data_IF_102259292642
#
_entry.id   IF_102259292642
#
_cell.length_a   1.000
_cell.length_b   1.000
_cell.length_c   1.000
_cell.angle_alpha   90.00
_cell.angle_beta   90.00
_cell.angle_gamma   90.00
#
_symmetry.space_group_name_H-M   'P 1'
#
loop_
_entity.id
_entity.type
_entity.pdbx_description
1 polymer ?
#
# COMPACT_ATOMS: atom_id res chain seq x y z
N UNK A 1 11.73 -10.89 -54.11
CA UNK A 1 12.77 -10.35 -52.57
C UNK A 1 12.23 -8.84 -52.19
N UNK A 2 11.77 -8.51 -51.13
CA UNK A 2 11.35 -7.52 -50.32
C UNK A 2 10.34 -7.76 -50.02
N UNK A 3 9.71 -8.52 -49.44
CA UNK A 3 8.35 -7.84 -48.69
C UNK A 3 7.91 -8.75 -47.17
N UNK A 4 9.45 -9.32 -47.07
CA UNK A 4 9.66 -9.51 -45.55
C UNK A 4 9.60 -8.85 -44.00
N UNK A 5 9.94 -7.51 -44.80
CA UNK A 5 10.61 -6.72 -43.47
C UNK A 5 9.91 -5.73 -43.07
N UNK A 6 8.61 -5.70 -43.63
CA UNK A 6 7.64 -4.56 -43.02
C UNK A 6 6.38 -5.34 -42.03
N UNK A 7 6.27 -6.42 -41.78
CA UNK A 7 5.22 -7.09 -41.25
C UNK A 7 5.75 -7.51 -39.45
N UNK A 8 7.35 -7.47 -39.22
CA UNK A 8 7.52 -7.59 -38.07
C UNK A 8 8.01 -5.99 -37.04
N UNK A 9 8.06 -4.72 -37.77
CA UNK A 9 7.52 -3.47 -37.37
C UNK A 9 6.49 -3.39 -36.81
N UNK A 10 5.39 -4.21 -36.93
CA UNK A 10 3.85 -4.16 -36.77
C UNK A 10 3.75 -5.00 -35.93
N UNK A 11 4.51 -6.27 -36.03
CA UNK A 11 4.20 -7.02 -34.60
C UNK A 11 4.96 -6.39 -33.19
N UNK A 12 5.71 -5.91 -32.90
CA UNK A 12 5.92 -5.12 -31.51
C UNK A 12 5.47 -4.04 -31.26
N UNK A 13 4.43 -3.28 -31.64
CA UNK A 13 3.15 -2.83 -31.28
C UNK A 13 2.31 -3.64 -30.35
N UNK A 14 1.98 -4.51 -30.31
CA UNK A 14 1.20 -5.91 -29.40
C UNK A 14 1.82 -5.79 -28.07
N UNK A 15 2.89 -5.61 -27.66
CA UNK A 15 3.45 -6.12 -26.35
C UNK A 15 3.84 -5.28 -25.24
N UNK A 16 3.41 -4.24 -25.27
CA UNK A 16 3.19 -3.16 -24.41
C UNK A 16 1.60 -2.89 -24.25
N UNK A 17 0.79 -3.14 -23.54
CA UNK A 17 -0.61 -2.73 -23.50
C UNK A 17 -0.68 -1.17 -22.80
N UNK A 18 -1.39 -1.19 -24.00
CA UNK A 18 -1.34 1.07 -23.61
C UNK A 18 -2.55 1.19 -22.61
N UNK A 19 -2.21 0.36 -21.40
CA UNK A 19 -3.68 0.35 -20.31
C UNK A 19 -2.66 1.16 -19.32
N UNK A 20 -3.30 1.89 -18.66
CA UNK A 20 -2.35 2.51 -17.22
C UNK A 20 -2.16 1.25 -16.38
N UNK A 21 -1.43 1.65 -15.72
CA UNK A 21 -0.68 0.41 -14.76
C UNK A 21 -1.24 0.62 -13.40
N UNK A 22 -2.09 -0.30 -12.75
CA UNK A 22 -3.03 -0.36 -11.57
C UNK A 22 -1.44 0.42 -10.14
N UNK A 23 -1.19 -0.89 -10.22
CA UNK A 23 0.20 -0.28 -8.99
C UNK A 23 0.89 1.04 -9.04
N UNK A 24 1.19 1.30 -9.57
CA UNK A 24 2.44 2.74 -10.11
C UNK A 24 1.85 3.84 -9.23
N UNK A 25 0.60 4.33 -9.45
CA UNK A 25 -0.29 5.33 -8.59
C UNK A 25 -0.40 5.02 -7.20
N UNK A 26 0.04 4.01 -6.40
CA UNK A 26 -0.47 4.12 -5.37
C UNK A 26 1.23 3.75 -4.88
N UNK A 27 2.45 3.20 -5.41
CA UNK A 27 3.35 3.18 -4.76
C UNK A 27 4.38 4.43 -3.87
N UNK A 28 4.17 5.63 -4.24
CA UNK A 28 4.86 6.15 -3.58
C UNK A 28 4.01 6.42 -1.87
N UNK A 29 2.80 6.01 -1.71
CA UNK A 29 1.58 6.10 -0.70
C UNK A 29 2.20 4.63 0.14
N UNK A 30 2.24 3.89 -0.15
CA UNK A 30 2.48 2.40 -0.03
C UNK A 30 4.18 2.75 0.71
N UNK A 31 4.83 3.15 -0.38
CA UNK A 31 6.26 3.61 0.72
C UNK A 31 6.66 4.75 1.88
N UNK A 32 5.47 5.73 1.55
CA UNK A 32 5.41 6.52 2.84
C UNK A 32 5.07 6.03 3.78
N UNK A 33 3.93 5.80 4.08
CA UNK A 33 3.25 5.51 4.75
C UNK A 33 4.10 3.63 5.83
N UNK A 34 4.50 3.05 4.86
CA UNK A 34 4.92 1.95 4.67
C UNK A 34 6.39 2.39 5.49
N UNK A 35 7.17 2.93 4.86
CA UNK A 35 8.29 3.49 5.76
C UNK A 35 7.94 4.30 7.55
N UNK A 36 6.91 5.36 7.41
CA UNK A 36 6.53 5.91 8.54
C UNK A 36 5.90 4.61 9.73
N UNK A 37 5.09 3.88 9.38
CA UNK A 37 4.76 3.09 10.11
C UNK A 37 6.09 1.67 10.70
N UNK A 38 6.86 1.53 10.00
CA UNK A 38 8.11 0.85 10.09
C UNK A 38 9.14 1.33 11.23
N UNK A 39 9.16 2.86 11.03
CA UNK A 39 9.90 3.46 11.75
C UNK A 39 9.42 3.60 12.98
N UNK A 40 8.22 4.06 13.38
CA UNK A 40 7.12 4.02 14.49
C UNK A 40 7.37 2.70 15.50
N UNK A 41 6.91 1.72 14.56
CA UNK A 41 7.47 0.13 15.38
C UNK A 41 9.22 0.28 15.82
N UNK A 42 10.13 0.42 14.66
CA UNK A 42 11.54 0.66 15.19
C UNK A 42 11.56 1.37 16.59
N UNK A 43 11.34 2.87 16.41
CA UNK A 43 11.37 3.05 17.82
C UNK A 43 10.61 2.87 19.15
N UNK A 44 9.54 2.15 18.84
CA UNK A 44 9.08 1.60 19.72
C UNK A 44 9.42 0.18 20.96
N UNK A 45 10.10 -0.53 19.63
CA UNK A 45 11.11 -1.52 20.03
C UNK A 45 12.92 -0.99 20.43
N UNK A 46 12.93 0.44 20.85
CA UNK A 46 14.09 0.94 21.23
C UNK A 46 15.15 1.35 20.36
N UNK A 47 14.84 1.21 19.12
CA UNK A 47 15.78 1.48 17.72
C UNK A 47 15.90 3.16 17.30
N UNK A 48 17.17 3.28 17.22
CA UNK A 48 17.40 4.72 16.97
C UNK A 48 17.43 4.94 15.43
N UNK A 49 16.20 5.86 15.21
CA UNK A 49 16.29 6.28 13.65
C UNK A 49 17.46 6.35 12.98
N UNK A 50 17.76 5.63 12.03
CA UNK A 50 18.64 5.71 11.38
C UNK A 50 18.88 7.25 10.56
N UNK A 51 20.20 7.62 10.38
CA UNK A 51 20.86 9.47 9.94
C UNK A 51 19.91 9.49 8.39
N UNK A 52 19.22 10.28 8.53
CA UNK A 52 18.72 10.66 7.46
C UNK A 52 19.69 11.07 6.14
N UNK A 53 20.65 10.90 6.22
CA UNK A 53 21.89 11.51 5.19
C UNK A 53 22.22 10.42 4.76
N UNK A 54 22.40 9.38 6.05
CA UNK A 54 23.02 7.83 5.27
C UNK A 54 22.08 7.31 3.99
N UNK A 55 20.94 7.58 4.52
CA UNK A 55 19.27 6.81 3.19
C UNK A 55 19.44 7.57 2.63
N UNK A 56 19.36 8.88 2.16
CA UNK A 56 18.83 10.22 0.98
C UNK A 56 19.55 9.66 -0.03
N UNK A 57 20.42 9.40 -0.64
CA UNK A 57 20.90 8.82 -1.96
C UNK A 57 20.42 7.83 -2.64
N UNK A 58 19.93 6.56 -1.81
CA UNK A 58 19.43 5.64 -2.17
C UNK A 58 18.01 6.02 -2.26
N UNK A 59 17.36 6.85 -1.28
CA UNK A 59 16.13 6.48 -1.11
C UNK A 59 15.90 7.54 -2.72
N UNK A 60 16.31 8.43 -2.99
CA UNK A 60 15.73 9.78 -4.36
C UNK A 60 16.32 8.70 -5.25
N UNK A 61 17.31 7.50 -5.40
CA UNK A 61 17.50 6.88 -6.42
C UNK A 61 16.32 5.68 -6.94
N UNK A 62 15.98 5.36 -5.79
CA UNK A 62 14.42 4.60 -5.90
C UNK A 62 13.13 5.50 -5.93
N UNK A 63 13.30 6.78 -5.37
CA UNK A 63 12.11 7.89 -6.10
C UNK A 63 12.23 7.96 -7.41
N UNK A 64 13.26 8.32 -7.82
CA UNK A 64 13.17 8.60 -9.24
C UNK A 64 13.23 7.42 -10.49
N UNK A 65 13.00 6.08 -10.07
CA UNK A 65 12.39 5.05 -10.48
C UNK A 65 10.52 5.28 -10.38
N UNK A 66 10.32 5.38 -8.88
CA UNK A 66 8.85 5.74 -9.02
C UNK A 66 8.24 6.60 -9.82
N UNK A 67 9.34 7.86 -9.82
CA UNK A 67 8.74 9.05 -10.68
C UNK A 67 8.66 8.70 -11.88
N UNK A 68 9.61 7.62 -12.83
CA UNK A 68 9.39 7.56 -14.62
C UNK A 68 8.50 6.12 -14.92
N UNK A 69 8.05 5.60 -13.65
CA UNK A 69 7.09 5.02 -13.51
C UNK A 69 5.65 5.65 -13.82
N UNK A 70 5.57 6.64 -12.61
CA UNK A 70 4.39 7.44 -12.73
C UNK A 70 3.95 8.46 -13.59
N UNK A 71 5.44 9.19 -14.60
CA UNK A 71 5.00 9.93 -15.41
C UNK A 71 5.08 8.87 -16.85
N UNK A 72 5.68 8.01 -17.06
CA UNK A 72 5.26 6.67 -17.81
C UNK A 72 3.44 5.96 -17.93
N UNK A 73 3.17 6.47 -16.68
CA UNK A 73 1.26 5.95 -16.72
C UNK A 73 0.45 6.94 -16.85
N UNK A 74 1.43 8.57 -16.67
CA UNK A 74 0.67 9.48 -17.06
C UNK A 74 0.58 9.69 -18.25
N UNK A 75 1.19 9.53 -18.85
CA UNK A 75 1.05 9.39 -20.60
C UNK A 75 0.26 7.86 -21.13
N UNK A 76 0.39 7.29 -20.59
CA UNK A 76 -0.65 6.06 -21.20
C UNK A 76 -1.87 6.41 -20.62
N UNK A 77 -2.52 7.17 -19.99
CA UNK A 77 -3.27 8.15 -19.41
C UNK A 77 -3.41 8.71 -20.37
N UNK A 78 -3.12 9.96 -21.01
CA UNK A 78 -3.07 11.08 -21.88
C UNK A 78 -3.60 10.28 -23.41
N UNK A 79 -2.71 9.29 -23.92
CA UNK A 79 -2.82 8.56 -24.41
C UNK A 79 -4.73 8.38 -25.10
N UNK A 80 -5.31 7.81 -23.58
CA UNK A 80 -6.90 7.14 -24.42
C UNK A 80 -7.88 8.49 -23.30
N UNK A 81 -7.44 9.75 -24.34
CA UNK A 81 -8.07 10.81 -24.24
C UNK A 81 -9.14 10.57 -25.15
N UNK A 82 -8.53 9.89 -26.63
CA UNK A 82 -9.63 10.20 -27.65
C UNK A 82 -11.05 8.92 -27.61
N UNK A 83 -10.52 8.02 -26.64
CA UNK A 83 -11.72 6.77 -26.30
C UNK A 83 -12.07 7.26 -25.69
N UNK A 84 -11.90 8.18 -24.76
CA UNK A 84 -13.03 8.60 -23.98
C UNK A 84 -13.48 10.21 -23.37
N UNK A 85 -13.29 10.42 -24.48
CA UNK A 85 -13.68 11.96 -25.13
C UNK A 85 -14.99 12.72 -24.28
N UNK A 86 -15.79 11.17 -24.68
CA UNK A 86 -17.06 11.66 -24.34
C UNK A 86 -17.60 11.73 -22.79
N UNK A 87 -16.62 11.11 -22.03
CA UNK A 87 -16.25 10.60 -20.38
C UNK A 87 -15.90 12.36 -19.72
N UNK A 88 -17.08 12.86 -19.53
CA UNK A 88 -16.59 14.42 -18.85
C UNK A 88 -16.08 14.51 -18.10
N UNK A 89 -16.16 14.44 -17.14
CA UNK A 89 -15.01 14.22 -16.08
C UNK A 89 -13.21 13.45 -16.29
N UNK A 90 -12.93 13.05 -17.79
CA UNK A 90 -11.87 12.14 -17.95
C UNK A 90 -10.60 13.11 -17.97
N UNK A 91 -10.27 14.51 -18.89
CA UNK A 91 -9.55 15.00 -19.24
C UNK A 91 -9.44 16.27 -17.71
N UNK A 92 -10.36 16.45 -16.98
CA UNK A 92 -10.12 17.31 -15.75
C UNK A 92 -9.75 16.29 -14.54
N UNK A 93 -9.67 15.33 -14.26
CA UNK A 93 -9.19 14.40 -13.82
C UNK A 93 -7.77 14.03 -14.25
N UNK A 94 -7.29 13.96 -15.22
CA UNK A 94 -5.96 13.43 -15.56
C UNK A 94 -5.46 14.49 -15.17
N UNK A 95 -5.59 15.73 -15.84
CA UNK A 95 -4.96 17.17 -15.35
C UNK A 95 -4.37 17.25 -13.78
N UNK A 96 -5.66 17.11 -12.84
CA UNK A 96 -5.58 17.02 -11.84
C UNK A 96 -4.51 15.65 -10.74
N UNK A 97 -4.30 15.16 -11.75
CA UNK A 97 -3.87 14.22 -11.31
C UNK A 97 -2.18 14.07 -11.20
N UNK A 98 -1.77 15.05 -13.04
CA UNK A 98 -0.29 15.90 -13.21
C UNK A 98 -0.19 17.28 -12.26
N UNK A 99 -0.94 17.85 -12.17
CA UNK A 99 -0.99 18.31 -10.70
C UNK A 99 -0.28 18.15 -9.53
N UNK A 100 -1.20 16.86 -9.04
CA UNK A 100 -0.65 16.46 -7.59
C UNK A 100 0.96 15.79 -7.76
N UNK A 101 0.41 15.18 -8.88
CA UNK A 101 2.02 14.51 -9.13
C UNK A 101 3.49 15.80 -9.27
N UNK A 102 3.28 16.76 -9.85
CA UNK A 102 4.13 17.51 -10.04
C UNK A 102 4.35 18.63 -8.68
N UNK A 103 3.26 18.47 -7.42
CA UNK A 103 3.38 18.97 -6.08
C UNK A 103 3.84 18.16 -5.69
N UNK A 104 3.23 16.68 -5.78
CA UNK A 104 4.29 15.55 -4.19
C UNK A 104 5.77 16.08 -5.07
N UNK A 105 5.96 15.75 -6.07
CA UNK A 105 7.80 16.16 -6.37
C UNK A 105 8.23 16.78 -6.17
N UNK A 106 7.86 18.34 -6.31
CA UNK A 106 8.52 19.44 -5.84
C UNK A 106 8.87 19.33 -4.19
N UNK A 107 7.45 18.84 -3.24
CA UNK A 107 7.54 18.53 -1.91
C UNK A 107 8.52 17.47 -1.39
N UNK A 108 8.61 16.54 -2.62
CA UNK A 108 9.50 15.19 -2.11
C UNK A 108 11.21 15.50 -2.41
N UNK A 109 11.53 16.48 -3.20
CA UNK A 109 12.77 16.55 -3.76
C UNK A 109 12.95 18.11 -3.06
N UNK A 110 12.24 19.27 -2.81
CA UNK A 110 12.47 20.05 -1.58
C UNK A 110 12.87 19.43 -0.09
N UNK A 111 12.75 18.37 0.32
CA UNK A 111 13.00 18.19 1.46
C UNK A 111 13.05 16.39 1.53
N UNK A 112 14.30 16.00 1.00
CA UNK A 112 13.65 14.63 0.72
C UNK A 112 14.23 14.15 2.28
N UNK A 113 15.02 14.56 3.08
CA UNK A 113 14.87 13.73 4.42
C UNK A 113 13.92 13.99 5.58
N UNK A 114 12.76 15.11 5.06
CA UNK A 114 11.58 15.42 5.77
C UNK A 114 10.55 14.49 5.64
N UNK A 115 10.32 14.29 4.23
CA UNK A 115 9.14 13.49 3.19
C UNK A 115 9.18 12.42 3.00
N UNK A 116 10.25 11.88 2.20
CA UNK A 116 10.94 10.66 2.09
C UNK A 116 11.52 9.56 2.93
N UNK A 117 11.56 9.50 4.18
CA UNK A 117 12.37 9.25 5.01
C UNK A 117 11.77 10.05 6.30
N UNK A 118 10.77 10.26 6.61
CA UNK A 118 9.97 10.61 7.81
C UNK A 118 10.60 9.97 9.49
N UNK A 119 10.82 10.20 10.47
CA UNK A 119 11.19 9.47 11.75
C UNK A 119 9.82 9.72 12.49
N UNK A 120 9.37 10.62 12.14
CA UNK A 120 7.94 11.27 13.10
C UNK A 120 6.53 11.51 11.98
N UNK A 121 5.39 11.72 11.89
CA UNK A 121 4.39 12.32 11.30
C UNK A 121 4.50 14.08 11.28
N UNK A 122 4.64 14.49 10.66
CA UNK A 122 4.71 16.23 10.34
C UNK A 122 3.96 16.98 9.45
N UNK A 123 3.42 17.92 9.31
CA UNK A 123 2.39 18.47 8.71
C UNK A 123 2.84 18.48 7.14
N UNK A 124 4.07 18.34 6.76
CA UNK A 124 5.04 18.49 5.42
C UNK A 124 4.59 16.49 5.02
N UNK A 125 4.80 15.64 5.94
CA UNK A 125 4.60 14.09 5.74
C UNK A 125 3.06 14.43 5.20
N UNK A 126 2.13 14.81 6.59
CA UNK A 126 1.14 14.56 5.97
C UNK A 126 0.19 15.11 5.19
N UNK A 127 0.58 16.48 4.74
CA UNK A 127 0.11 17.16 2.91
C UNK A 127 0.66 15.92 2.18
N UNK A 128 2.32 15.35 2.47
CA UNK A 128 2.88 14.26 0.80
C UNK A 128 1.60 12.78 1.34
N UNK A 129 1.19 12.58 2.14
CA UNK A 129 0.33 11.75 2.38
C UNK A 129 -1.06 11.50 2.04
N UNK A 130 -1.20 13.18 1.89
CA UNK A 130 -2.72 13.03 1.38
C UNK A 130 -2.64 13.35 0.28
N UNK A 131 -1.54 14.10 -0.67
CA UNK A 131 -1.21 14.40 -1.82
C UNK A 131 -1.35 12.86 -2.24
N UNK A 132 -0.32 12.00 -2.21
CA UNK A 132 -0.67 10.49 -2.63
C UNK A 132 -1.41 9.27 -2.76
N UNK A 133 -2.37 10.28 -1.58
CA UNK A 133 -3.30 9.48 -1.36
C UNK A 133 -4.93 10.09 -2.56
N UNK A 134 -4.75 11.26 -3.22
CA UNK A 134 -5.44 11.94 -4.26
C UNK A 134 -5.07 10.85 -5.63
N UNK A 135 -3.71 10.66 -5.54
CA UNK A 135 -2.83 10.33 -6.55
C UNK A 135 -2.93 8.93 -6.59
N UNK A 136 -3.25 7.68 -5.84
CA UNK A 136 -3.92 6.45 -5.44
C UNK A 136 -4.96 6.70 -6.14
N UNK A 137 -6.05 7.35 -5.49
CA UNK A 137 -7.70 7.21 -5.99
C UNK A 137 -7.89 7.91 -7.67
N UNK A 138 -6.93 8.68 -8.11
CA UNK A 138 -7.37 9.02 -9.68
C UNK A 138 -6.55 7.77 -10.22
N UNK A 139 -5.44 7.83 -9.75
CA UNK A 139 -5.18 6.80 -10.64
C UNK A 139 -5.49 5.17 -11.15
N UNK A 140 -6.54 4.60 -9.57
CA UNK A 140 -7.53 3.62 -9.61
C UNK A 140 -8.30 4.19 -10.51
N UNK A 141 -9.24 5.10 -10.45
CA UNK A 141 -10.29 5.54 -11.16
C UNK A 141 -10.10 5.49 -12.69
N UNK A 142 -8.87 5.81 -13.05
CA UNK A 142 -8.15 5.67 -14.56
C UNK A 142 -8.31 4.00 -14.77
N UNK A 143 -7.32 3.30 -13.79
CA UNK A 143 -7.24 1.71 -14.14
C UNK A 143 -8.55 0.82 -14.27
N UNK A 144 -9.54 1.40 -13.54
CA UNK A 144 -10.68 0.73 -13.38
C UNK A 144 -11.79 1.04 -14.36
N UNK A 145 -11.63 2.16 -14.74
CA UNK A 145 -12.25 2.55 -16.31
C UNK A 145 -11.78 1.55 -17.24
N UNK A 146 -10.49 1.12 -17.38
CA UNK A 146 -9.76 0.23 -18.41
C UNK A 146 -10.17 -1.14 -18.51
N UNK A 147 -10.47 -1.73 -17.40
CA UNK A 147 -10.64 -2.76 -16.50
C UNK A 147 -11.70 -2.57 -16.17
N UNK A 148 -13.22 -2.86 -16.68
CA UNK A 148 -14.39 -2.70 -15.83
C UNK A 148 -14.54 -4.09 -15.31
N UNK A 149 -15.39 -4.04 -14.12
CA UNK A 149 -15.94 -5.25 -13.19
C UNK A 149 -16.27 -6.29 -14.00
N UNK A 150 -15.70 -7.28 -14.69
CA UNK A 150 -16.80 -8.54 -15.03
C UNK A 150 -17.71 -8.73 -13.72
N UNK A 151 -18.67 -9.81 -13.90
CA UNK A 151 -20.08 -10.05 -13.69
C UNK A 151 -19.57 -10.86 -11.65
N UNK A 152 -18.04 -10.96 -11.57
CA UNK A 152 -17.46 -11.99 -10.83
C UNK A 152 -16.55 -10.46 -9.90
N UNK A 153 -17.66 -10.30 -8.44
CA UNK A 153 -16.82 -9.18 -7.19
C UNK A 153 -15.68 -9.25 -6.59
N UNK A 154 -14.85 -8.45 -7.96
CA UNK A 154 -13.29 -8.82 -7.26
C UNK A 154 -13.02 -7.78 -5.77
N UNK A 155 -12.11 -8.20 -5.57
CA UNK A 155 -11.59 -7.22 -4.15
C UNK A 155 -11.33 -5.45 -4.63
N UNK A 156 -11.62 -5.27 -3.72
CA UNK A 156 -11.47 -3.32 -3.77
C UNK A 156 -10.52 -2.74 -4.24
N UNK A 157 -9.91 -2.01 -4.97
CA UNK A 157 -8.92 -1.19 -5.19
C UNK A 157 -8.75 0.17 -4.25
N UNK A 158 -9.76 0.20 -3.89
CA UNK A 158 -10.14 1.62 -3.31
C UNK A 158 -10.08 1.21 -1.97
N UNK A 159 -10.31 0.20 -1.29
CA UNK A 159 -10.50 0.09 0.05
C UNK A 159 -9.06 0.13 0.79
N UNK A 160 -7.78 -0.75 0.21
CA UNK A 160 -6.36 -0.48 1.34
C UNK A 160 -6.07 0.74 0.87
N UNK A 161 -6.41 1.43 -0.07
CA UNK A 161 -5.84 3.17 -0.24
C UNK A 161 -6.00 3.58 0.80
N UNK A 162 -7.66 3.39 1.40
CA UNK A 162 -8.20 4.27 2.62
C UNK A 162 -7.24 3.84 3.62
N UNK A 163 -7.50 2.89 3.62
CA UNK A 163 -6.48 1.84 4.80
C UNK A 163 -4.89 2.70 5.23
N UNK A 164 -4.49 2.58 3.79
CA UNK A 164 -2.75 3.03 3.69
C UNK A 164 -3.06 4.82 4.57
N UNK A 165 -4.43 5.84 3.53
CA UNK A 165 -3.73 6.97 4.11
C UNK A 165 -4.07 7.11 5.86
N UNK A 166 -5.10 6.37 5.99
CA UNK A 166 -5.51 6.32 7.99
C UNK A 166 -4.88 6.03 8.79
N UNK A 167 -4.35 4.54 8.51
CA UNK A 167 -2.84 4.46 8.93
C UNK A 167 -1.69 5.21 9.43
N UNK A 168 -1.04 5.79 8.12
CA UNK A 168 -0.38 6.79 8.24
C UNK A 168 -0.52 8.13 8.86
N UNK A 169 -1.89 8.32 8.68
CA UNK A 169 -2.27 9.83 9.40
C UNK A 169 -2.55 9.92 11.02
N UNK A 170 -3.59 8.78 11.42
CA UNK A 170 -3.58 7.88 12.68
C UNK A 170 -2.86 7.62 13.75
N UNK A 171 -2.15 6.33 13.10
CA UNK A 171 -1.77 5.31 14.04
C UNK A 171 -0.05 6.01 14.25
N UNK A 172 0.68 6.93 13.59
CA UNK A 172 1.97 7.04 14.03
C UNK A 172 1.84 7.88 15.28
N UNK A 173 0.89 9.24 15.22
CA UNK A 173 0.74 9.61 16.02
C UNK A 173 0.15 9.46 17.39
N UNK A 174 -0.70 8.02 17.02
CA UNK A 174 -0.82 7.77 18.38
C UNK A 174 -0.20 6.83 19.02
N UNK A 175 0.72 6.43 18.47
CA UNK A 175 2.02 5.26 18.63
C UNK A 175 2.97 6.31 20.00
N UNK A 176 2.99 7.61 19.54
CA UNK A 176 4.21 8.93 20.32
C UNK A 176 3.35 9.33 21.17
N UNK A 177 2.79 8.54 22.18
CA UNK A 177 1.99 9.23 23.32
C UNK A 177 2.70 9.81 24.30
N UNK A 178 3.57 11.14 24.35
CA UNK A 178 4.13 11.49 25.39
C UNK A 178 3.78 12.91 25.62
N UNK A 179 2.50 13.54 24.42
CA UNK A 179 2.58 14.95 24.55
C UNK A 179 0.91 15.17 24.53
N UNK A 180 0.11 15.07 25.66
CA UNK A 180 -0.85 15.69 25.80
C UNK A 180 -2.08 15.64 24.86
N UNK A 181 -2.30 15.35 23.81
CA UNK A 181 -3.33 15.47 23.05
C UNK A 181 -3.73 13.71 22.69
N UNK A 182 -3.33 12.82 23.43
CA UNK A 182 -3.77 11.58 23.12
C UNK A 182 -5.39 11.52 22.82
N UNK A 183 -6.11 12.06 23.71
CA UNK A 183 -7.64 11.44 23.31
C UNK A 183 -8.15 11.59 21.95
N UNK A 184 -7.77 12.82 21.16
CA UNK A 184 -8.58 12.92 19.63
C UNK A 184 -8.25 11.62 18.87
N UNK A 185 -6.53 11.40 18.82
CA UNK A 185 -6.08 10.33 18.01
C UNK A 185 -6.59 9.14 18.94
N UNK A 186 -6.56 8.60 20.14
CA UNK A 186 -7.46 7.69 20.30
C UNK A 186 -8.54 6.97 20.13
N UNK A 187 -9.41 7.93 19.91
CA UNK A 187 -10.94 8.37 19.37
C UNK A 187 -11.16 7.74 17.68
N UNK A 188 -9.86 8.62 17.13
CA UNK A 188 -9.56 8.65 15.79
C UNK A 188 -9.64 7.08 15.14
N UNK A 189 -8.82 6.40 16.18
CA UNK A 189 -8.25 5.22 16.28
C UNK A 189 -9.31 4.23 16.23
N UNK A 190 -10.17 4.39 17.19
CA UNK A 190 -11.67 3.78 17.43
C UNK A 190 -12.25 3.90 16.20
N UNK A 191 -12.59 4.95 15.44
CA UNK A 191 -13.62 4.84 14.43
C UNK A 191 -12.50 4.49 13.37
N UNK A 192 -11.83 4.23 13.30
CA UNK A 192 -10.66 3.59 12.47
C UNK A 192 -10.95 1.84 12.19
N UNK A 193 -10.88 1.62 13.42
CA UNK A 193 -11.07 -0.20 13.73
C UNK A 193 -12.37 -0.52 13.68
N UNK A 194 -13.51 0.51 13.91
CA UNK A 194 -14.68 -0.17 13.64
C UNK A 194 -15.11 0.05 12.06
N UNK A 195 -14.72 0.99 11.64
CA UNK A 195 -14.58 1.18 9.36
C UNK A 195 -13.65 0.15 9.04
N UNK A 196 -12.69 -0.20 9.71
CA UNK A 196 -11.60 -1.64 9.46
C UNK A 196 -12.34 -2.99 9.54
N UNK A 197 -12.66 -2.96 10.96
CA UNK A 197 -13.87 -4.35 10.95
C UNK A 197 -14.92 -4.17 10.12
N UNK A 198 -15.94 -3.49 9.68
CA UNK A 198 -17.00 -3.55 8.50
C UNK A 198 -16.39 -3.66 7.24
N UNK A 199 -15.83 -2.95 7.07
CA UNK A 199 -15.17 -2.90 5.62
C UNK A 199 -14.71 -4.33 5.02
N UNK A 200 -13.33 -4.83 6.42
CA UNK A 200 -12.77 -6.38 5.69
C UNK A 200 -13.78 -6.93 5.78
N UNK A 201 -14.75 -7.14 6.59
CA UNK A 201 -15.56 -8.50 6.52
C UNK A 201 -15.99 -8.66 4.89
N UNK A 202 -16.53 -7.07 5.09
CA UNK A 202 -17.15 -7.55 3.27
C UNK A 202 -15.87 -7.75 2.38
N UNK A 203 -15.06 -7.32 2.46
CA UNK A 203 -13.77 -7.48 1.49
C UNK A 203 -13.22 -9.24 1.39
N UNK A 204 -13.13 -9.48 2.50
CA UNK A 204 -13.21 -11.00 2.72
C UNK A 204 -13.56 -12.23 1.55
N UNK A 205 -14.99 -11.84 1.31
CA UNK A 205 -15.09 -13.10 0.39
C UNK A 205 -14.88 -12.77 -1.08
N UNK A 206 -14.48 -11.22 -1.24
CA UNK A 206 -13.91 -10.74 -2.65
C UNK A 206 -12.34 -11.03 -2.49
N UNK A 207 -11.21 -11.12 -1.83
CA UNK A 207 -10.11 -11.46 -1.87
C UNK A 207 -10.54 -12.84 -2.10
N UNK A 208 -11.36 -13.77 -1.89
CA UNK A 208 -11.15 -15.29 -1.68
C UNK A 208 -11.69 -15.65 -3.35
N UNK A 209 -12.03 -15.14 -4.03
CA UNK A 209 -12.45 -15.31 -5.64
C UNK A 209 -11.77 -16.06 -5.90
N UNK A 210 -11.84 -16.98 -6.76
CA UNK A 210 -11.09 -17.49 -7.65
C UNK A 210 -11.21 -16.69 -9.08
N UNK A 211 -9.57 -16.76 -9.24
CA UNK A 211 -9.47 -15.70 -10.40
C UNK A 211 -8.50 -16.70 -11.28
N UNK A 212 -8.32 -16.75 -12.39
CA UNK A 212 -7.02 -17.30 -12.73
C UNK A 212 -5.49 -17.24 -12.33
N UNK A 213 -5.19 -16.04 -11.30
CA UNK A 213 -4.19 -15.81 -10.58
C UNK A 213 -4.43 -16.72 -9.46
N UNK A 214 -5.20 -17.43 -8.95
CA UNK A 214 -4.75 -18.27 -7.95
C UNK A 214 -4.17 -19.60 -7.86
N UNK A 215 -4.11 -20.02 -9.28
CA UNK A 215 -3.10 -21.22 -9.65
C UNK A 215 -1.78 -20.28 -9.40
N UNK A 216 -1.28 -18.75 -8.65
CA UNK A 216 -0.33 -18.20 -8.36
C UNK A 216 0.09 -18.58 -6.79
N UNK A 217 1.58 -19.97 -6.29
CA UNK A 217 1.84 -19.44 -5.22
C UNK A 217 1.68 -17.64 -4.38
N UNK A 218 2.42 -17.21 -5.33
CA UNK A 218 2.83 -15.81 -4.52
C UNK A 218 1.06 -14.71 -4.42
N UNK A 219 -0.05 -15.39 -5.06
CA UNK A 219 -1.07 -14.67 -4.98
C UNK A 219 -1.81 -15.37 -3.65
N UNK A 220 -2.05 -17.03 -3.51
CA UNK A 220 -2.37 -17.55 -1.88
C UNK A 220 -1.50 -17.09 -0.93
N UNK A 221 0.06 -16.92 -0.86
CA UNK A 221 0.92 -16.41 -0.18
C UNK A 221 0.21 -15.18 0.08
N UNK A 222 -0.22 -14.21 -0.67
CA UNK A 222 -0.97 -12.69 0.06
C UNK A 222 -1.84 -12.91 0.55
N UNK A 223 -2.85 -13.82 0.19
CA UNK A 223 -4.18 -13.79 1.10
C UNK A 223 -4.15 -14.58 2.01
N UNK A 224 -3.01 -15.21 2.28
CA UNK A 224 -2.73 -15.85 3.80
C UNK A 224 -2.02 -14.38 4.54
N UNK A 225 -1.36 -13.70 3.93
CA UNK A 225 -0.78 -12.49 4.54
C UNK A 225 -1.62 -11.21 4.83
N UNK A 226 -2.82 -10.94 3.78
CA UNK A 226 -3.72 -9.87 3.95
C UNK A 226 -4.99 -11.05 5.49
N UNK A 227 -4.95 -11.79 5.26
CA UNK A 227 -6.46 -12.53 6.41
C UNK A 227 -5.97 -12.00 7.86
N UNK A 228 -4.62 -12.47 7.91
CA UNK A 228 -3.83 -12.56 9.24
C UNK A 228 -3.92 -11.23 9.40
N UNK A 229 -3.17 -10.04 8.88
CA UNK A 229 -3.02 -8.85 9.24
C UNK A 229 -4.53 -8.58 9.06
N UNK A 230 -5.83 -8.69 8.75
CA UNK A 230 -6.82 -8.30 9.68
C UNK A 230 -6.87 -9.07 10.96
N UNK A 231 -6.94 -9.59 10.83
CA UNK A 231 -7.31 -10.61 12.53
C UNK A 231 -6.14 -9.94 13.39
N UNK A 232 -4.64 -9.67 12.98
CA UNK A 232 -3.66 -9.12 13.83
C UNK A 232 -4.38 -7.16 14.18
N UNK A 233 -4.36 -6.78 13.22
CA UNK A 233 -4.93 -5.31 13.32
C UNK A 233 -6.23 -5.27 14.54
N UNK A 234 -6.93 -6.25 14.08
CA UNK A 234 -8.18 -6.16 15.01
C UNK A 234 -8.13 -6.72 16.22
N UNK A 235 -7.48 -7.44 16.60
CA UNK A 235 -6.85 -8.01 18.21
C UNK A 235 -5.41 -6.45 18.50
N UNK A 236 -4.71 -6.36 18.10
CA UNK A 236 -3.92 -4.91 18.33
C UNK A 236 -4.50 -3.68 18.22
N UNK A 237 -5.16 -3.39 17.59
CA UNK A 237 -5.76 -2.25 18.00
C UNK A 237 -6.60 -1.94 18.91
N UNK A 238 -8.17 -3.32 19.35
CA UNK A 238 -8.78 -2.95 20.97
C UNK A 238 -7.58 -3.32 22.07
N UNK A 239 -6.96 -4.34 22.00
CA UNK A 239 -5.77 -4.37 22.85
C UNK A 239 -5.34 -3.33 22.89
N UNK A 240 -4.88 -2.05 22.29
CA UNK A 240 -3.97 -0.92 22.34
C UNK A 240 -4.41 0.09 22.68
N UNK A 241 -5.72 0.45 22.36
CA UNK A 241 -6.74 1.07 22.72
C UNK A 241 -7.19 1.14 24.24
N UNK A 242 -7.49 0.04 25.02
CA UNK A 242 -7.53 -0.64 26.37
C UNK A 242 -6.14 -0.39 27.02
N UNK A 243 -5.10 -0.62 26.20
CA UNK A 243 -3.91 -0.30 27.18
C UNK A 243 -4.12 1.09 27.32
N UNK A 244 -3.87 1.88 26.19
CA UNK A 244 -3.89 3.38 26.53
C UNK A 244 -4.55 4.05 27.62
N UNK A 245 -5.81 3.28 28.29
CA UNK A 245 -6.61 3.96 29.20
C UNK A 245 -5.98 3.35 30.45
N UNK A 246 -5.40 2.38 30.57
CA UNK A 246 -4.84 1.87 32.21
C UNK A 246 -3.66 1.94 31.92
N UNK A 247 -2.78 2.93 31.45
CA UNK A 247 -1.49 3.17 31.08
C UNK A 247 -0.53 2.38 31.07
N UNK A 248 -0.75 0.88 30.65
CA UNK A 248 0.34 0.03 30.77
C UNK A 248 0.50 -0.58 29.32
N UNK A 249 1.71 0.02 28.96
CA UNK A 249 2.49 0.23 27.35
C UNK A 249 3.45 -1.31 26.89
N UNK A 250 2.40 -1.57 26.32
CA UNK A 250 3.09 -3.20 25.70
C UNK A 250 3.26 -2.82 24.52
N UNK A 251 4.95 -2.74 24.16
CA UNK A 251 4.80 -2.56 22.93
C UNK A 251 5.28 -3.43 22.03
N UNK A 252 4.74 -4.67 21.99
CA UNK A 252 5.04 -5.25 20.70
C UNK A 252 3.20 -5.54 20.57
N UNK A 253 2.00 -4.49 21.53
CA UNK A 253 0.80 -4.93 20.85
C UNK A 253 1.08 -3.80 20.15
N UNK A 254 1.82 -2.64 20.46
CA UNK A 254 2.13 -1.11 19.81
C UNK A 254 2.54 -1.22 18.05
N UNK A 255 3.74 -2.01 18.11
CA UNK A 255 4.33 -2.42 17.04
C UNK A 255 3.03 -3.25 16.08
N UNK A 256 2.65 -4.69 16.53
CA UNK A 256 1.46 -4.95 15.96
C UNK A 256 0.48 -4.29 15.43
N UNK A 257 0.03 -3.43 16.02
CA UNK A 257 -1.31 -1.86 15.47
C UNK A 257 -0.41 -0.78 14.51
N UNK A 258 0.81 -0.92 14.34
CA UNK A 258 1.81 -0.13 13.58
C UNK A 258 1.90 -0.66 12.00
N UNK A 259 2.27 -1.65 11.83
CA UNK A 259 2.47 -2.71 11.04
C UNK A 259 1.42 -3.28 10.06
N UNK A 260 0.48 -3.74 10.82
CA UNK A 260 -0.85 -4.86 10.43
C UNK A 260 -1.50 -4.17 9.74
N UNK A 261 -1.86 -2.57 9.91
CA UNK A 261 -3.40 -2.13 8.97
C UNK A 261 -2.50 -1.66 7.48
N UNK A 262 -1.09 -1.53 7.58
CA UNK A 262 -0.29 -1.19 6.79
C UNK A 262 -0.26 -2.14 5.65
N UNK A 263 0.51 -3.48 6.23
CA UNK A 263 0.89 -4.65 5.38
C UNK A 263 -0.28 -5.38 4.96
N UNK A 264 -1.72 -4.83 5.68
CA UNK A 264 -2.66 -4.97 4.84
C UNK A 264 -3.33 -4.13 4.02
N UNK A 265 -3.11 -2.64 3.93
CA UNK A 265 -3.46 -2.36 2.61
C UNK A 265 -2.28 -2.37 1.49
N UNK A 266 -1.30 -2.73 1.83
CA UNK A 266 -0.13 -3.12 0.76
C UNK A 266 -0.59 -4.31 0.21
N UNK A 267 -0.99 -5.80 0.80
CA UNK A 267 -1.35 -6.71 0.47
C UNK A 267 -2.59 -6.78 -0.53
N UNK A 268 -3.66 -6.33 -0.08
CA UNK A 268 -5.17 -6.05 -0.59
C UNK A 268 -4.88 -5.18 -1.91
N UNK A 269 -4.06 -4.48 -2.00
CA UNK A 269 -3.62 -3.92 -3.32
C UNK A 269 -3.05 -4.56 -4.56
N UNK A 270 -2.08 -5.27 -3.87
CA UNK A 270 -1.37 -6.41 -4.80
C UNK A 270 -2.49 -7.45 -4.92
N UNK A 271 -3.02 -8.03 -4.26
CA UNK A 271 -4.46 -9.40 -4.82
C UNK A 271 -5.11 -8.43 -5.24
N UNK A 272 -5.72 -6.82 -5.62
CA UNK A 272 -6.41 -6.78 -6.22
C UNK A 272 -6.16 -6.36 -7.37
N UNK A 273 -4.80 -5.96 -7.61
CA UNK A 273 -4.41 -5.97 -9.19
C UNK A 273 -4.22 -6.91 -9.88
N UNK A 274 -3.54 -8.24 -8.86
CA UNK A 274 -3.44 -9.55 -9.74
C UNK A 274 -4.54 -9.83 -9.91
N UNK A 275 -5.73 -9.82 -9.44
CA UNK A 275 -6.93 -10.05 -10.42
C UNK A 275 -7.51 -9.66 -11.57
N UNK A 276 -7.26 -8.32 -11.31
CA UNK A 276 -7.55 -7.29 -12.57
C UNK A 276 -6.66 -7.51 -13.85
N UNK A 277 -5.14 -7.77 -13.50
CA UNK A 277 -4.72 -8.46 -14.76
C UNK A 277 -4.87 -9.11 -15.55
N UNK A 278 -5.55 -10.03 -14.74
CA UNK A 278 -5.89 -11.56 -14.77
C UNK A 278 -4.92 -12.28 -15.71
N UNK A 279 -3.41 -12.42 -15.50
CA UNK A 279 -2.63 -12.53 -15.63
C UNK A 279 -2.48 -13.80 -15.27
N UNK A 280 -2.34 -14.77 -16.39
CA UNK A 280 -2.02 -16.50 -16.10
C UNK A 280 -0.11 -16.05 -15.71
N UNK A 281 0.12 -16.38 -13.99
CA UNK A 281 1.58 -16.84 -13.81
C UNK A 281 1.37 -18.30 -13.85
N UNK A 282 1.99 -17.82 -15.54
CA UNK A 282 2.48 -19.82 -15.80
C UNK A 282 3.98 -20.00 -15.03
N UNK A 283 4.59 -18.79 -14.32
CA UNK A 283 5.57 -19.36 -13.61
C UNK A 283 4.71 -19.50 -12.25
N UNK A 284 4.78 -20.82 -11.57
CA UNK A 284 4.83 -21.11 -10.08
C UNK A 284 3.16 -21.47 -9.89
N UNK A 285 2.78 -22.39 -10.87
CA UNK A 285 1.56 -23.04 -10.63
C UNK A 285 1.47 -24.06 -9.60
N UNK A 286 0.28 -23.65 -8.69
CA UNK A 286 0.36 -24.75 -7.78
C UNK A 286 -0.46 -26.00 -8.50
N UNK A 287 0.24 -27.25 -8.41
CA UNK A 287 -0.38 -28.37 -9.14
C UNK A 287 -0.85 -29.37 -7.77
N UNK A 288 -1.18 -28.80 -7.17
CA UNK A 288 -1.87 -29.45 -5.63
C UNK A 288 -2.15 -28.47 -4.29
N UNK A 289 -3.02 -28.45 -3.34
CA UNK A 289 -2.99 -28.07 -2.33
C UNK A 289 -2.96 -26.22 -1.86
N UNK A 290 -3.67 -25.36 -3.11
CA UNK A 290 -3.07 -23.90 -2.92
C UNK A 290 -3.20 -23.58 -1.49
N UNK A 291 -4.37 -23.82 -0.15
CA UNK A 291 -4.26 -23.63 1.06
C UNK A 291 -3.20 -23.67 1.46
N UNK A 292 -1.90 -24.67 1.65
CA UNK A 292 -0.82 -24.63 1.85
C UNK A 292 0.10 -23.45 2.26
N UNK A 293 -0.39 -22.94 1.09
CA UNK A 293 0.44 -21.14 0.34
C UNK A 293 -0.27 -19.95 1.27
N UNK A 294 -1.54 -20.33 1.56
CA UNK A 294 -2.07 -19.46 2.34
C UNK A 294 -1.86 -19.56 4.21
N UNK A 295 -1.65 -20.77 4.29
CA UNK A 295 -0.58 -21.12 5.66
C UNK A 295 0.42 -20.73 5.95
N UNK A 296 1.32 -20.54 4.56
CA UNK A 296 3.14 -19.93 4.99
C UNK A 296 2.50 -18.65 5.28
N UNK A 297 2.15 -18.15 4.12
CA UNK A 297 1.23 -16.40 4.48
C UNK A 297 1.32 -15.73 5.51
N UNK A 298 0.19 -16.73 6.71
CA UNK A 298 -0.10 -16.20 7.60
C UNK A 298 1.27 -16.92 8.69
N UNK A 299 1.64 -17.65 8.26
CA UNK A 299 2.93 -18.11 9.38
C UNK A 299 4.14 -16.80 9.39
N UNK A 300 4.20 -16.03 7.90
CA UNK A 300 5.59 -15.47 7.67
C UNK A 300 4.63 -14.33 8.58
N UNK A 301 3.53 -13.66 8.68
CA UNK A 301 3.30 -12.45 9.58
C UNK A 301 3.38 -12.82 10.84
N UNK A 302 3.43 -14.08 11.32
CA UNK A 302 3.17 -14.34 12.91
C UNK A 302 4.91 -14.60 13.18
N UNK A 303 5.91 -15.06 12.16
CA UNK A 303 6.71 -14.68 12.39
C UNK A 303 7.71 -13.11 12.41
N UNK A 304 6.53 -12.55 11.55
CA UNK A 304 7.01 -11.06 11.41
C UNK A 304 7.05 -10.25 12.40
N UNK A 305 5.78 -10.27 12.75
CA UNK A 305 5.76 -9.40 14.14
C UNK A 305 6.17 -10.21 14.87
N UNK A 306 6.53 -11.61 15.56
CA UNK A 306 7.00 -12.62 16.34
C UNK A 306 8.30 -11.83 16.35
N UNK A 307 9.24 -12.19 15.76
CA UNK A 307 10.64 -10.78 15.69
C UNK A 307 10.65 -9.49 16.40
N UNK A 308 9.79 -8.97 16.09
CA UNK A 308 9.57 -7.56 16.97
C UNK A 308 9.58 -8.06 18.53
N UNK A 309 9.57 -8.86 19.26
CA UNK A 309 8.92 -9.30 20.18
C UNK A 309 10.47 -9.75 20.56
N UNK A 310 11.00 -10.49 19.60
CA UNK A 310 12.03 -11.43 20.33
C UNK A 310 13.55 -9.78 20.19
N UNK A 311 13.30 -9.50 19.56
CA UNK A 311 14.35 -8.08 19.43
C UNK A 311 14.27 -7.09 20.11
N UNK A 312 13.17 -6.82 20.76
CA UNK A 312 13.34 -5.71 21.79
C UNK A 312 14.05 -6.04 23.45
N UNK A 313 13.66 -8.00 23.27
CA UNK A 313 14.30 -8.44 24.35
C UNK A 313 15.13 -8.93 24.38
N UNK A 314 16.47 -8.28 23.55
CA UNK A 314 17.42 -8.77 23.09
C UNK A 314 18.53 -7.47 23.56
N UNK A 315 17.75 -6.25 23.03
CA UNK A 315 17.61 -4.59 23.61
C UNK A 315 17.93 -4.62 24.97
N UNK A 316 17.04 -5.05 25.70
CA UNK A 316 16.95 -4.47 27.03
C UNK A 316 18.41 -5.69 28.17
N UNK A 317 19.08 -6.59 27.23
CA UNK A 317 19.80 -7.09 27.75
C UNK A 317 21.10 -6.26 28.01
N UNK A 318 21.58 -5.23 27.31
CA UNK A 318 22.68 -4.80 26.85
C UNK A 318 22.55 -3.13 27.89
#
# INVERSE_FOLDING_TARGET
MVRYHIEEVFHMEQWLPRQPLILTPTIPLMWTVGWLCTMSAYIILGGQPPSPNQLQDSVLLVSAVILVMNMYNLILIYQRAEKYRNLSPYAPRALLLAIILIISIVLAWGQPKVVLIPSYLNIWVMIFIVLNFLQALLGQFFALLERPQSRRKFASMYWPIVVLCAAGIVTPPSLELHNGWTLPFIIGDCILLIFFIARSWQEIPRILVKVPANNSIIYELLVGINLATIISTVMSGVLFIIFSFISNEISGVSVSFALSPTINGISGLIIGAMQRYNNDYRYGHVKGHPQRYIYCGIFLVIIFIGLGFILRKANNFW
#
